data_IF_163146803526
#
_entry.id   IF_163146803526
#
_cell.length_a   1.000
_cell.length_b   1.000
_cell.length_c   1.000
_cell.angle_alpha   90.00
_cell.angle_beta   90.00
_cell.angle_gamma   90.00
#
_symmetry.space_group_name_H-M   'P 1'
#
loop_
_entity.id
_entity.type
_entity.pdbx_description
1 polymer ?
#
# COMPACT_ATOMS: atom_id res chain seq x y z
N UNK A 1 3.77 -4.53 37.53
CA UNK A 1 2.65 -4.03 36.42
C UNK A 1 3.03 -3.17 36.08
N UNK A 2 3.29 -3.23 34.49
CA UNK A 2 3.44 -2.09 33.58
C UNK A 2 1.98 -1.70 33.20
N UNK A 3 0.95 -0.95 33.36
CA UNK A 3 0.62 0.27 33.13
C UNK A 3 0.97 0.52 31.16
N UNK A 4 0.54 -0.12 30.63
CA UNK A 4 1.31 0.39 28.73
C UNK A 4 -0.14 1.08 28.61
N UNK A 5 0.67 3.03 28.65
CA UNK A 5 -0.11 4.17 28.50
C UNK A 5 -0.08 3.52 27.13
N UNK A 6 -1.65 3.61 26.92
CA UNK A 6 -2.52 4.01 25.78
C UNK A 6 -1.98 5.18 25.13
N UNK A 7 -0.80 5.16 23.96
CA UNK A 7 -0.33 6.36 22.99
C UNK A 7 -2.38 7.32 22.91
N UNK A 8 -2.01 8.26 23.81
CA UNK A 8 -3.62 9.67 23.63
C UNK A 8 -3.45 10.12 22.07
N UNK A 9 -4.33 9.31 21.00
CA UNK A 9 -4.49 9.78 19.83
C UNK A 9 -5.09 11.29 19.89
N UNK A 10 -4.01 12.25 19.54
CA UNK A 10 -4.70 13.97 19.82
C UNK A 10 -6.16 14.06 19.19
N UNK A 11 -7.02 14.80 20.60
CA UNK A 11 -8.31 14.92 20.29
C UNK A 11 -8.94 15.71 18.68
N UNK A 12 -7.68 16.14 18.38
CA UNK A 12 -8.39 17.08 17.26
C UNK A 12 -8.33 16.43 15.56
N UNK A 13 -7.96 15.01 15.89
CA UNK A 13 -8.11 14.33 14.44
C UNK A 13 -9.30 13.71 14.55
N UNK A 14 -9.90 12.64 15.91
CA UNK A 14 -10.76 12.24 16.01
C UNK A 14 -12.17 13.13 15.79
N UNK A 15 -11.89 14.59 16.22
CA UNK A 15 -13.38 15.35 16.01
C UNK A 15 -13.75 15.62 14.59
N UNK A 16 -12.33 15.94 13.56
CA UNK A 16 -12.63 15.99 12.31
C UNK A 16 -13.40 14.88 11.55
N UNK A 17 -12.97 13.67 12.11
CA UNK A 17 -13.42 12.26 11.58
C UNK A 17 -14.60 12.04 11.49
N UNK A 18 -15.73 12.84 12.81
CA UNK A 18 -16.59 12.78 13.45
C UNK A 18 -17.49 13.82 12.76
N UNK A 19 -17.63 14.16 12.32
CA UNK A 19 -18.50 15.16 11.16
C UNK A 19 -18.90 14.17 10.01
N UNK A 20 -20.62 13.93 9.59
CA UNK A 20 -20.62 12.93 9.09
C UNK A 20 -20.74 13.80 7.38
N UNK A 21 -20.67 14.95 7.22
CA UNK A 21 -20.67 15.59 6.29
C UNK A 21 -19.39 15.50 5.41
N UNK A 22 -18.95 16.10 5.90
CA UNK A 22 -17.17 16.13 5.17
C UNK A 22 -16.61 14.59 4.55
N UNK A 23 -17.01 13.61 5.38
CA UNK A 23 -16.24 11.81 5.47
C UNK A 23 -17.54 11.50 4.33
N UNK A 24 -18.60 12.12 4.25
CA UNK A 24 -19.24 11.78 3.02
C UNK A 24 -19.16 12.10 1.41
N UNK A 25 -19.06 13.19 1.58
CA UNK A 25 -18.80 14.46 0.18
C UNK A 25 -16.87 13.93 -0.06
N UNK A 26 -15.82 14.01 0.81
CA UNK A 26 -14.84 13.51 0.43
C UNK A 26 -14.07 12.35 -0.30
N UNK A 27 -14.88 11.19 0.56
CA UNK A 27 -14.57 9.70 -0.40
C UNK A 27 -14.44 9.45 -1.70
N UNK A 28 -15.75 9.65 -2.17
CA UNK A 28 -15.73 9.67 -3.46
C UNK A 28 -15.55 10.14 -4.48
N UNK A 29 -14.48 11.23 -4.04
CA UNK A 29 -13.76 12.33 -4.83
C UNK A 29 -12.55 11.61 -4.82
N UNK A 30 -12.02 11.21 -3.44
CA UNK A 30 -10.88 10.68 -3.88
C UNK A 30 -10.50 9.33 -4.07
N UNK A 31 -11.47 8.63 -4.26
CA UNK A 31 -11.78 7.22 -5.41
C UNK A 31 -12.06 7.42 -6.43
N UNK A 32 -12.59 8.25 -7.20
CA UNK A 32 -12.79 9.23 -8.34
C UNK A 32 -11.03 9.10 -8.86
N UNK A 33 -10.25 9.81 -7.48
CA UNK A 33 -9.08 10.63 -7.96
C UNK A 33 -8.17 9.37 -8.47
N UNK A 34 -7.97 8.64 -7.13
CA UNK A 34 -7.47 7.60 -7.32
C UNK A 34 -7.40 6.22 -8.77
N UNK A 35 -9.26 6.56 -8.97
CA UNK A 35 -9.14 5.44 -10.09
C UNK A 35 -8.46 6.27 -11.46
N UNK A 36 -8.69 7.87 -11.21
CA UNK A 36 -7.98 8.43 -12.87
C UNK A 36 -6.55 8.31 -12.50
N UNK A 37 -6.07 8.46 -11.05
CA UNK A 37 -4.12 7.87 -11.20
C UNK A 37 -3.95 7.12 -11.37
N UNK A 38 -4.63 6.11 -10.85
CA UNK A 38 -4.17 4.10 -11.65
C UNK A 38 -4.35 3.83 -13.32
N UNK A 39 -5.49 4.47 -13.76
CA UNK A 39 -5.59 4.84 -14.89
C UNK A 39 -4.65 5.19 -16.15
N UNK A 40 -4.27 6.62 -15.51
CA UNK A 40 -3.08 7.77 -15.88
C UNK A 40 -1.84 7.00 -16.03
N UNK A 41 -1.50 5.91 -14.83
CA UNK A 41 -0.29 5.07 -14.88
C UNK A 41 0.09 4.29 -15.24
N UNK A 42 -1.13 3.20 -15.37
CA UNK A 42 -1.54 2.04 -16.74
C UNK A 42 -0.92 2.51 -18.17
N UNK A 43 -1.57 3.85 -18.30
CA UNK A 43 -1.54 4.49 -19.46
C UNK A 43 0.09 4.64 -20.08
N UNK A 44 0.47 5.42 -19.14
CA UNK A 44 1.94 6.29 -19.68
C UNK A 44 2.64 5.05 -19.24
N UNK A 45 2.52 3.78 -18.27
CA UNK A 45 3.57 2.82 -18.75
C UNK A 45 3.63 1.97 -20.03
N UNK A 46 2.26 1.54 -20.23
CA UNK A 46 2.01 1.14 -21.76
C UNK A 46 2.45 1.89 -22.97
N UNK A 47 2.47 3.28 -22.79
CA UNK A 47 2.89 3.85 -24.28
C UNK A 47 4.27 4.91 -23.62
N UNK A 48 4.92 4.32 -22.68
CA UNK A 48 6.72 4.65 -22.78
C UNK A 48 7.43 3.45 -23.89
N UNK A 49 7.60 2.05 -23.83
CA UNK A 49 7.80 1.70 -24.36
C UNK A 49 7.61 2.11 -26.21
N UNK A 50 7.00 2.73 -26.68
CA UNK A 50 6.70 3.22 -27.83
C UNK A 50 7.15 4.61 -28.08
N UNK A 51 7.24 5.56 -26.91
CA UNK A 51 8.17 6.83 -27.07
C UNK A 51 9.65 6.29 -27.22
N UNK A 52 10.00 5.36 -26.93
CA UNK A 52 11.92 4.65 -26.10
C UNK A 52 12.24 4.50 -27.81
N UNK A 53 12.67 5.75 -28.36
CA UNK A 53 13.48 5.83 -29.76
C UNK A 53 14.72 5.56 -29.29
N UNK A 54 15.70 4.90 -29.95
CA UNK A 54 17.22 5.02 -30.17
C UNK A 54 17.65 6.25 -30.02
N UNK A 55 16.99 7.36 -30.84
CA UNK A 55 17.68 8.59 -31.32
C UNK A 55 16.73 9.64 -30.65
N UNK A 56 15.92 9.65 -29.85
CA UNK A 56 15.43 10.31 -29.02
C UNK A 56 14.26 10.39 -27.51
N UNK A 57 15.27 9.67 -26.50
CA UNK A 57 14.72 9.53 -25.27
C UNK A 57 14.12 10.29 -24.33
N UNK A 58 13.65 11.57 -24.98
CA UNK A 58 13.25 12.31 -24.23
C UNK A 58 11.82 12.67 -23.96
N UNK A 59 11.10 12.01 -25.04
CA UNK A 59 9.23 11.87 -24.85
C UNK A 59 9.34 10.73 -23.94
N UNK A 60 9.80 9.56 -23.91
CA UNK A 60 9.82 8.55 -23.03
C UNK A 60 9.81 9.26 -21.33
N UNK A 61 11.28 9.62 -21.24
CA UNK A 61 11.32 10.39 -19.86
C UNK A 61 10.57 10.93 -19.40
N UNK A 62 9.90 11.97 -20.52
CA UNK A 62 8.22 12.56 -19.68
C UNK A 62 7.78 11.67 -19.36
N UNK A 63 6.93 11.03 -20.23
CA UNK A 63 6.40 10.13 -19.98
C UNK A 63 6.34 9.17 -18.32
N UNK A 64 7.26 8.89 -18.53
CA UNK A 64 8.08 8.13 -17.08
C UNK A 64 7.81 9.00 -15.99
N UNK A 65 8.21 10.20 -16.15
CA UNK A 65 8.08 11.19 -15.07
C UNK A 65 6.96 11.51 -14.72
N UNK A 66 5.51 11.83 -15.82
CA UNK A 66 3.98 11.84 -15.79
C UNK A 66 3.49 10.45 -14.75
N UNK A 67 4.16 9.26 -15.10
CA UNK A 67 3.82 7.56 -14.69
C UNK A 67 4.15 8.21 -13.06
N UNK A 68 5.15 8.49 -12.90
CA UNK A 68 5.77 8.54 -11.52
C UNK A 68 5.06 9.83 -10.72
N UNK A 69 4.44 10.82 -11.29
CA UNK A 69 3.40 11.88 -10.78
C UNK A 69 2.27 11.04 -10.42
N UNK A 70 1.26 10.05 -11.03
CA UNK A 70 0.62 9.51 -10.75
C UNK A 70 0.48 8.42 -10.00
N UNK A 71 1.72 7.75 -9.61
CA UNK A 71 2.20 6.89 -8.51
C UNK A 71 1.84 7.43 -7.19
N UNK A 72 2.81 8.95 -7.39
CA UNK A 72 2.51 9.56 -6.28
C UNK A 72 1.35 10.10 -5.65
N UNK A 73 0.03 10.18 -6.23
CA UNK A 73 -0.96 10.67 -6.30
C UNK A 73 -2.07 9.30 -6.04
N UNK A 74 -2.06 8.34 -6.22
CA UNK A 74 -2.44 6.43 -6.23
C UNK A 74 -1.91 6.27 -4.57
N UNK A 75 -0.81 6.11 -4.13
CA UNK A 75 -0.65 5.53 -2.81
C UNK A 75 -0.88 6.13 -1.78
N UNK A 76 -1.71 7.71 -1.54
CA UNK A 76 -2.47 8.08 -0.40
C UNK A 76 -3.78 7.63 -0.48
N UNK A 77 -4.17 7.83 -1.52
CA UNK A 77 -5.60 7.07 -1.68
C UNK A 77 -6.05 5.65 -0.90
N UNK A 78 -4.90 4.37 -1.84
CA UNK A 78 -5.14 3.66 -1.14
C UNK A 78 -4.86 3.82 0.31
N UNK A 79 -3.79 4.20 1.10
CA UNK A 79 -3.36 3.97 2.37
C UNK A 79 -4.98 4.78 3.21
N UNK A 80 -5.35 5.97 2.62
CA UNK A 80 -6.37 6.54 3.62
C UNK A 80 -7.43 5.43 3.15
N UNK A 81 -8.01 5.21 2.16
CA UNK A 81 -8.85 3.88 2.05
C UNK A 81 -9.15 2.41 3.01
N UNK A 82 -7.99 2.15 3.20
CA UNK A 82 -7.42 1.20 3.93
C UNK A 82 -7.56 1.75 5.89
N UNK A 83 -6.92 3.06 6.20
CA UNK A 83 -7.42 3.22 7.03
C UNK A 83 -9.15 3.88 7.47
N UNK A 84 -9.57 3.92 6.64
CA UNK A 84 -10.68 4.35 6.71
C UNK A 84 -12.03 2.39 6.99
N UNK A 85 -10.84 1.49 6.32
CA UNK A 85 -12.01 0.00 6.39
C UNK A 85 -11.84 -0.29 7.74
N UNK A 86 -10.36 -0.36 8.26
CA UNK A 86 -10.09 -0.80 9.64
C UNK A 86 -9.35 0.24 10.41
N UNK A 87 -9.84 1.38 11.07
CA UNK A 87 -9.17 1.87 12.07
C UNK A 87 -8.57 1.52 13.28
N UNK A 88 -9.33 0.06 14.03
CA UNK A 88 -8.69 0.15 15.08
C UNK A 88 -7.27 -1.27 14.73
N UNK A 89 -7.70 -1.86 13.72
CA UNK A 89 -7.09 -2.79 13.26
C UNK A 89 -5.64 -2.12 11.83
N UNK A 90 -5.44 -0.81 12.01
CA UNK A 90 -5.11 -0.19 10.76
C UNK A 90 -3.58 -0.90 10.82
N UNK A 91 -3.15 -0.76 11.67
CA UNK A 91 -1.40 -1.03 11.56
C UNK A 91 -1.21 -2.74 11.62
N UNK A 92 -1.91 -3.95 11.60
CA UNK A 92 -1.41 -4.97 11.55
C UNK A 92 -2.03 -4.86 9.88
N UNK A 93 -3.53 -4.58 9.50
CA UNK A 93 -3.66 -4.53 8.03
C UNK A 93 -2.80 -3.86 7.65
N UNK A 94 -2.17 -3.18 7.56
CA UNK A 94 -1.06 -2.20 6.97
C UNK A 94 -0.03 -2.98 6.90
N UNK A 95 0.49 -3.82 8.07
CA UNK A 95 1.79 -4.76 7.80
C UNK A 95 1.97 -5.84 6.90
N UNK A 96 0.16 -6.29 6.66
CA UNK A 96 0.08 -7.70 5.91
C UNK A 96 0.11 -7.20 4.76
N UNK A 97 -0.60 -5.79 4.48
CA UNK A 97 -0.20 -5.35 2.68
C UNK A 97 0.95 -5.16 2.61
N UNK A 98 2.06 -4.50 3.34
CA UNK A 98 3.67 -4.41 2.95
C UNK A 98 4.30 -4.84 2.64
N UNK A 99 3.70 -6.86 3.61
CA UNK A 99 4.43 -7.56 3.70
C UNK A 99 4.05 -8.44 2.61
N UNK A 100 3.34 -8.26 1.55
CA UNK A 100 2.62 -8.86 0.59
C UNK A 100 3.21 -7.53 -0.94
N UNK A 101 3.24 -6.49 -0.87
CA UNK A 101 4.21 -5.42 -1.96
C UNK A 101 5.69 -5.97 -1.86
N UNK A 102 6.03 -5.94 -0.49
CA UNK A 102 7.31 -6.38 -0.35
C UNK A 102 7.79 -7.94 -1.37
N UNK A 103 7.06 -8.57 -1.19
CA UNK A 103 7.16 -9.90 -2.05
C UNK A 103 6.76 -9.95 -3.26
N UNK A 104 5.56 -9.32 -4.33
CA UNK A 104 5.92 -8.61 -5.12
C UNK A 104 7.00 -7.80 -5.73
N UNK A 105 7.31 -7.26 -4.89
CA UNK A 105 8.81 -6.62 -5.08
C UNK A 105 9.86 -7.63 -5.81
N UNK A 106 10.10 -8.43 -5.25
CA UNK A 106 11.05 -9.43 -4.92
C UNK A 106 10.48 -10.21 -5.98
N UNK A 107 9.58 -10.46 -6.35
CA UNK A 107 8.85 -11.21 -7.59
C UNK A 107 9.45 -10.39 -8.95
N UNK A 108 9.29 -9.33 -8.56
CA UNK A 108 9.37 -8.14 -10.00
C UNK A 108 10.93 -7.89 -10.31
N UNK A 109 11.41 -8.02 -9.01
CA UNK A 109 13.19 -8.18 -9.44
C UNK A 109 13.51 -9.08 -9.85
N UNK A 110 13.19 -10.55 -9.81
CA UNK A 110 13.30 -11.91 -10.42
C UNK A 110 12.85 -12.00 -11.92
N UNK A 111 11.73 -11.53 -11.85
CA UNK A 111 11.27 -11.03 -13.28
C UNK A 111 12.09 -10.93 -14.35
N UNK A 112 12.01 -9.06 -13.72
CA UNK A 112 13.21 -8.53 -14.79
C UNK A 112 14.43 -9.63 -14.76
N UNK A 113 15.24 -9.65 -13.70
CA UNK A 113 16.28 -10.72 -13.86
C UNK A 113 16.24 -11.50 -15.28
N UNK A 114 15.22 -12.39 -15.11
CA UNK A 114 14.65 -13.40 -15.92
C UNK A 114 14.85 -13.13 -17.60
N UNK A 115 13.89 -12.31 -17.35
CA UNK A 115 13.55 -11.80 -18.77
C UNK A 115 14.64 -10.81 -19.73
N UNK A 116 15.61 -9.89 -18.99
CA UNK A 116 16.69 -8.83 -19.27
C UNK A 116 17.52 -10.04 -19.55
N UNK A 117 17.71 -11.18 -20.22
CA UNK A 117 19.14 -11.63 -20.91
C UNK A 117 20.10 -10.92 -21.72
N UNK A 118 19.62 -10.30 -22.51
CA UNK A 118 20.40 -9.16 -23.55
C UNK A 118 20.37 -7.70 -23.28
N UNK A 119 19.21 -7.37 -22.83
CA UNK A 119 18.85 -6.10 -22.52
C UNK A 119 18.45 -5.20 -24.08
N UNK A 120 17.67 -5.87 -24.77
CA UNK A 120 17.37 -5.38 -26.02
C UNK A 120 16.05 -4.93 -25.70
N UNK A 121 15.90 -3.76 -26.60
CA UNK A 121 14.94 -2.51 -26.62
C UNK A 121 13.54 -3.76 -26.42
N UNK A 122 13.45 -4.70 -27.43
CA UNK A 122 12.32 -5.71 -26.97
C UNK A 122 12.17 -6.36 -25.67
N UNK A 123 13.00 -6.63 -25.11
CA UNK A 123 12.92 -7.74 -23.73
C UNK A 123 12.31 -6.31 -22.83
N UNK A 124 12.64 -5.14 -22.72
CA UNK A 124 12.28 -4.03 -22.05
C UNK A 124 10.75 -3.84 -22.49
N UNK A 125 10.61 -3.96 -23.84
CA UNK A 125 8.98 -3.56 -24.20
C UNK A 125 8.04 -4.82 -23.46
N UNK A 126 8.29 -6.04 -23.47
CA UNK A 126 7.92 -6.85 -22.55
C UNK A 126 7.86 -6.21 -20.96
N UNK A 127 8.78 -6.33 -20.71
CA UNK A 127 8.55 -5.60 -19.25
C UNK A 127 7.73 -4.44 -18.61
N UNK A 128 7.98 -3.49 -19.81
CA UNK A 128 6.59 -2.27 -19.86
C UNK A 128 5.09 -2.91 -19.84
N UNK A 129 4.91 -3.68 -20.59
CA UNK A 129 3.85 -4.09 -21.07
C UNK A 129 3.14 -5.17 -20.20
N UNK A 130 3.65 -5.58 -19.42
CA UNK A 130 3.48 -6.67 -18.49
C UNK A 130 3.03 -5.95 -16.61
N UNK A 131 4.11 -4.27 -16.65
CA UNK A 131 3.47 -3.64 -16.04
C UNK A 131 2.49 -2.86 -16.17
N UNK A 132 2.13 -2.80 -17.22
CA UNK A 132 0.76 -1.81 -17.82
C UNK A 132 -0.28 -2.65 -17.59
N UNK A 133 -0.12 -3.92 -17.76
CA UNK A 133 -1.21 -5.11 -17.75
C UNK A 133 -1.78 -4.90 -16.45
N UNK A 134 -0.51 -5.06 -15.39
CA UNK A 134 -0.58 -5.72 -14.04
C UNK A 134 -1.40 -4.48 -12.83
N UNK A 135 -1.12 -3.26 -13.27
CA UNK A 135 -1.74 -2.14 -13.19
C UNK A 135 -2.84 -2.07 -13.62
N UNK A 136 -3.14 -1.81 -14.87
CA UNK A 136 -4.60 -2.13 -15.43
C UNK A 136 -5.60 -2.82 -14.89
N UNK A 137 -5.15 -4.11 -15.18
CA UNK A 137 -5.87 -5.35 -13.83
C UNK A 137 -6.32 -4.94 -12.75
N UNK A 138 -5.31 -4.67 -11.60
CA UNK A 138 -5.61 -3.90 -10.52
C UNK A 138 -6.51 -2.70 -10.35
N UNK A 139 -6.18 -2.00 -11.04
CA UNK A 139 -7.58 -0.83 -11.41
C UNK A 139 -8.71 -1.10 -11.92
N UNK A 140 -8.77 -2.30 -12.19
CA UNK A 140 -10.34 -2.88 -13.33
C UNK A 140 -10.94 -4.03 -11.72
N UNK A 141 -9.76 -4.46 -11.07
CA UNK A 141 -10.56 -5.19 -10.17
C UNK A 141 -11.12 -4.44 -8.69
N UNK A 142 -10.19 -3.37 -8.68
CA UNK A 142 -10.61 -2.37 -7.94
C UNK A 142 -12.11 -1.21 -7.82
N UNK A 143 -12.43 -1.30 -9.10
CA UNK A 143 -13.46 -0.73 -9.95
C UNK A 143 -14.60 -1.69 -9.76
N UNK A 144 -14.30 -2.82 -9.87
CA UNK A 144 -15.52 -3.91 -10.13
C UNK A 144 -15.88 -4.34 -8.89
N UNK A 145 -15.21 -4.63 -7.93
CA UNK A 145 -15.38 -5.06 -6.70
C UNK A 145 -15.23 -4.22 -5.21
N UNK A 146 -14.37 -2.97 -5.55
CA UNK A 146 -13.90 -2.46 -4.56
C UNK A 146 -15.26 -0.90 -4.18
N UNK A 147 -16.45 -1.70 -4.22
CA UNK A 147 -17.61 -0.53 -3.73
C UNK A 147 -17.70 -0.39 -2.73
N UNK A 148 -16.97 1.06 -2.04
CA UNK A 148 -17.00 1.02 -0.77
C UNK A 148 -18.65 1.58 -0.23
N UNK A 149 -19.28 0.37 -0.35
CA UNK A 149 -20.85 0.75 -0.05
C UNK A 149 -20.49 0.59 1.54
N UNK A 150 -21.05 1.99 1.86
CA UNK A 150 -20.26 2.35 3.54
C UNK A 150 -21.31 1.56 4.29
N UNK A 151 -20.42 0.71 5.46
CA UNK A 151 -20.86 0.26 6.46
C UNK A 151 -21.49 1.60 7.27
N UNK A 152 -22.44 2.20 7.29
CA UNK A 152 -23.27 3.12 7.78
C UNK A 152 -23.74 2.29 9.32
N UNK A 153 -23.86 1.01 9.36
CA UNK A 153 -25.15 0.23 10.44
C UNK A 153 -23.76 -1.09 11.13
N UNK A 154 -23.27 -0.22 12.02
CA UNK A 154 -22.73 -0.94 13.25
C UNK A 154 -22.00 0.18 14.01
N UNK A 155 -22.40 1.02 14.19
CA UNK A 155 -23.17 1.57 15.46
C UNK A 155 -23.32 0.92 16.76
N UNK A 156 -22.95 -0.06 16.97
CA UNK A 156 -22.86 -0.98 18.21
C UNK A 156 -21.56 -1.30 18.20
N UNK A 157 -20.96 -0.78 19.46
CA UNK A 157 -20.04 -1.21 20.00
C UNK A 157 -20.34 -2.31 20.69
N UNK A 158 -20.46 -3.42 20.50
CA UNK A 158 -20.13 -4.84 21.04
C UNK A 158 -19.36 -4.55 22.37
N UNK A 159 -19.49 -4.53 23.72
CA UNK A 159 -18.84 -4.34 24.74
C UNK A 159 -18.14 -6.00 24.48
N UNK A 160 -16.73 -5.63 24.66
CA UNK A 160 -15.78 -6.97 24.49
C UNK A 160 -16.51 -8.23 25.94
N UNK A 161 -16.54 -9.28 24.88
CA UNK A 161 -16.97 -10.32 25.86
C UNK A 161 -15.87 -10.99 26.20
N UNK A 162 -15.76 -11.35 26.91
CA UNK A 162 -14.10 -11.79 27.86
C UNK A 162 -13.45 -13.04 27.23
N UNK A 163 -14.22 -13.60 26.20
CA UNK A 163 -13.61 -14.60 25.90
C UNK A 163 -13.36 -15.48 24.42
N UNK A 164 -13.46 -13.96 23.55
CA UNK A 164 -12.51 -14.26 22.20
C UNK A 164 -10.71 -14.69 22.15
N UNK A 165 -10.35 -15.98 22.68
CA UNK A 165 -9.38 -16.76 22.53
C UNK A 165 -9.20 -17.30 21.84
N UNK A 166 -8.32 -16.54 20.66
CA UNK A 166 -7.72 -17.38 19.84
C UNK A 166 -6.97 -16.51 18.59
N UNK A 167 -5.78 -16.67 18.10
CA UNK A 167 -4.79 -16.34 17.59
C UNK A 167 -4.11 -14.88 18.00
N UNK A 168 -4.37 -14.20 18.29
CA UNK A 168 -3.95 -12.61 19.19
C UNK A 168 -2.81 -13.04 20.15
N UNK A 169 -2.61 -13.99 20.55
CA UNK A 169 -1.77 -14.50 21.88
C UNK A 169 0.04 -15.06 21.46
N UNK A 170 -0.23 -15.54 20.17
CA UNK A 170 0.83 -16.30 19.41
C UNK A 170 1.90 -15.07 18.65
N UNK A 171 0.92 -13.89 18.15
CA UNK A 171 1.79 -12.97 17.23
C UNK A 171 2.44 -11.50 18.35
N UNK A 172 1.65 -11.39 19.51
CA UNK A 172 2.52 -10.69 20.61
C UNK A 172 3.54 -11.03 21.14
N UNK A 173 3.95 -12.42 21.42
CA UNK A 173 5.02 -13.01 22.43
C UNK A 173 6.13 -14.04 21.20
N UNK A 174 5.58 -13.27 19.93
CA UNK A 174 6.49 -13.80 18.72
C UNK A 174 7.42 -11.85 18.36
N UNK A 175 6.32 -11.20 18.54
CA UNK A 175 7.36 -9.33 18.51
C UNK A 175 7.83 -9.13 19.43
N UNK A 176 7.21 -9.71 20.90
CA UNK A 176 8.43 -9.39 22.05
C UNK A 176 9.32 -9.97 22.03
N UNK A 177 9.65 -11.28 21.46
CA UNK A 177 10.92 -12.41 21.91
C UNK A 177 11.85 -11.34 20.62
N UNK A 178 11.27 -11.34 19.47
CA UNK A 178 11.75 -10.71 18.57
C UNK A 178 12.54 -9.40 18.78
N UNK A 179 11.37 -8.01 19.16
CA UNK A 179 12.46 -7.24 19.95
C UNK A 179 13.46 -7.93 20.92
N UNK A 180 13.13 -8.06 21.88
CA UNK A 180 14.17 -8.83 23.12
C UNK A 180 15.25 -9.82 22.47
N UNK A 181 15.75 -10.43 21.02
CA UNK A 181 16.51 -11.13 20.84
C UNK A 181 17.51 -9.85 19.51
N UNK A 182 17.09 -8.82 19.05
CA UNK A 182 17.32 -7.71 18.48
C UNK A 182 17.94 -6.83 19.38
N UNK A 183 17.43 -6.56 20.85
CA UNK A 183 18.24 -5.54 21.78
C UNK A 183 19.71 -6.28 22.47
N UNK A 184 19.57 -7.73 22.70
CA UNK A 184 20.21 -8.29 22.75
C UNK A 184 21.44 -8.40 22.19
N UNK A 185 21.40 -8.84 20.89
CA UNK A 185 22.31 -9.00 19.81
C UNK A 185 23.31 -7.60 20.05
N UNK A 186 22.49 -6.08 19.46
CA UNK A 186 22.77 -4.90 20.06
C UNK A 186 23.70 -4.84 20.99
N UNK A 187 23.24 -5.46 22.12
CA UNK A 187 24.26 -5.26 23.14
C UNK A 187 25.77 -6.21 23.10
N UNK A 188 25.51 -7.60 22.61
CA UNK A 188 26.61 -8.05 22.23
C UNK A 188 27.57 -7.24 21.21
N UNK A 189 27.42 -6.60 20.12
CA UNK A 189 28.17 -6.29 19.39
C UNK A 189 28.73 -5.05 19.43
N UNK A 190 28.22 -4.03 20.40
CA UNK A 190 28.70 -2.71 21.23
C UNK A 190 29.81 -3.58 21.86
N UNK A 191 29.60 -4.31 22.88
CA UNK A 191 30.48 -4.98 23.78
C UNK A 191 31.70 -5.53 23.23
N UNK A 192 31.95 -5.63 21.71
CA UNK A 192 32.97 -6.11 21.06
C UNK A 192 33.83 -5.52 20.26
N UNK A 193 33.52 -4.37 20.68
CA UNK A 193 34.54 -2.83 19.88
C UNK A 193 35.14 -2.30 21.02
#
# INVERSE_FOLDING_TARGET
MSKINSCKVPSSYRTLYSIPSYRTLYIPYLQLFNFVASLGLGVCVGVSPFLASASDPAPAIVVLCLANAFAGLHTPGVQTALIQLAPAFSGIVTGIFFSVVALFSIINKLLSNTILSTGSTDEWFIVFEISAVVALLLTVFFTLWGSAERQVKHGLVKKPDPDAKSETLSENTTIVALAKLSMYLSHQVAAKQ
#
